data_IF_235576174663
#
_entry.id   IF_235576174663
#
_cell.length_a   1.000
_cell.length_b   1.000
_cell.length_c   1.000
_cell.angle_alpha   90.00
_cell.angle_beta   90.00
_cell.angle_gamma   90.00
#
_symmetry.space_group_name_H-M   'P 1'
#
loop_
_entity.id
_entity.type
_entity.pdbx_description
1 polymer ?
#
# COMPACT_ATOMS: atom_id res chain seq x y z
N UNK A 1 5.53 20.48 -9.78
CA UNK A 1 6.11 21.25 -10.94
C UNK A 1 5.66 21.23 -12.49
N UNK A 2 6.40 19.78 -12.78
CA UNK A 2 5.99 19.08 -13.73
C UNK A 2 5.03 18.55 -14.52
N UNK A 3 3.94 17.94 -13.41
CA UNK A 3 3.07 17.08 -13.59
C UNK A 3 2.06 17.88 -14.86
N UNK A 4 1.42 18.83 -14.53
CA UNK A 4 0.67 19.22 -15.20
C UNK A 4 1.12 19.36 -16.78
N UNK A 5 2.51 19.85 -16.99
CA UNK A 5 2.64 19.88 -18.46
C UNK A 5 3.15 17.95 -19.20
N UNK A 6 3.46 17.79 -17.97
CA UNK A 6 4.09 16.11 -18.03
C UNK A 6 2.64 15.05 -19.07
N UNK A 7 1.57 15.88 -17.93
CA UNK A 7 -0.15 15.32 -18.52
C UNK A 7 -0.73 15.51 -19.47
N UNK A 8 -0.56 16.84 -20.25
CA UNK A 8 -0.54 17.27 -21.09
C UNK A 8 0.22 16.76 -22.75
N UNK A 9 1.62 17.01 -22.53
CA UNK A 9 2.33 15.77 -23.28
C UNK A 9 1.98 14.49 -23.95
N UNK A 10 1.34 13.54 -23.32
CA UNK A 10 1.02 11.83 -23.41
C UNK A 10 -0.23 11.99 -23.90
N UNK A 11 -0.27 11.53 -24.70
CA UNK A 11 -2.07 10.88 -25.68
C UNK A 11 -2.70 9.89 -24.91
N UNK A 12 -3.74 9.55 -24.82
CA UNK A 12 -4.86 8.63 -24.44
C UNK A 12 -4.04 7.30 -24.42
N UNK A 13 -3.84 6.78 -23.17
CA UNK A 13 -3.11 5.38 -23.15
C UNK A 13 -1.59 5.56 -23.27
N UNK A 14 -1.05 6.44 -22.97
CA UNK A 14 0.10 6.94 -22.88
C UNK A 14 0.65 6.56 -21.36
N UNK A 15 1.87 5.64 -20.71
CA UNK A 15 2.14 5.77 -19.62
C UNK A 15 3.52 6.95 -19.00
N UNK A 16 3.12 7.67 -17.83
CA UNK A 16 3.71 8.19 -17.41
C UNK A 16 4.29 7.73 -15.82
N UNK A 17 5.62 7.74 -15.85
CA UNK A 17 6.25 7.42 -14.40
C UNK A 17 6.60 8.72 -14.17
N UNK A 18 6.27 8.68 -11.77
CA UNK A 18 6.48 9.40 -11.23
C UNK A 18 7.37 9.49 -10.33
N UNK A 19 7.90 10.07 -9.96
CA UNK A 19 9.08 9.78 -8.38
C UNK A 19 9.10 10.13 -7.80
N UNK A 20 8.70 10.54 -6.23
CA UNK A 20 8.61 11.59 -5.33
C UNK A 20 9.83 11.15 -4.37
N UNK A 21 10.78 12.16 -3.97
CA UNK A 21 12.08 11.69 -2.86
C UNK A 21 11.51 12.79 -2.03
N UNK A 22 10.74 13.66 -2.00
CA UNK A 22 10.21 14.22 -0.19
C UNK A 22 9.27 13.18 0.62
N UNK A 23 10.04 11.74 0.55
CA UNK A 23 8.99 10.91 1.65
C UNK A 23 8.91 11.31 2.98
N UNK A 24 10.04 11.90 3.54
CA UNK A 24 9.84 12.87 4.97
C UNK A 24 8.19 13.60 5.30
N UNK A 25 7.85 14.56 4.21
CA UNK A 25 6.21 15.29 3.96
C UNK A 25 5.52 14.32 3.54
N UNK A 26 5.27 13.40 2.97
CA UNK A 26 4.56 12.30 2.34
C UNK A 26 4.72 11.42 3.51
N UNK A 27 5.19 10.89 4.29
CA UNK A 27 5.27 9.94 5.62
C UNK A 27 5.02 11.00 6.35
N UNK A 28 4.33 12.21 6.52
CA UNK A 28 4.03 13.06 7.71
C UNK A 28 4.32 13.87 8.96
N UNK A 29 6.11 14.02 8.40
CA UNK A 29 7.05 14.71 9.78
C UNK A 29 6.22 15.93 9.57
N UNK A 30 5.93 16.31 8.29
CA UNK A 30 4.70 18.16 8.23
C UNK A 30 3.54 18.09 7.59
N UNK A 31 2.72 17.77 8.33
CA UNK A 31 1.26 17.64 7.95
C UNK A 31 1.29 18.65 6.64
N UNK A 32 1.23 20.06 7.21
CA UNK A 32 1.12 21.36 6.92
C UNK A 32 1.76 21.12 5.53
N UNK A 33 3.16 21.24 5.49
CA UNK A 33 3.92 21.19 4.32
C UNK A 33 3.36 19.52 3.31
N UNK A 34 2.88 18.62 3.85
CA UNK A 34 2.21 17.82 3.12
C UNK A 34 1.00 18.09 2.12
N UNK A 35 0.26 18.94 3.31
CA UNK A 35 -0.95 19.48 2.47
C UNK A 35 -0.79 20.42 1.98
N UNK A 36 -0.24 21.69 2.22
CA UNK A 36 0.15 22.55 0.85
C UNK A 36 0.86 21.95 -0.61
N UNK A 37 1.71 20.89 -0.42
CA UNK A 37 2.10 20.25 -1.79
C UNK A 37 1.51 19.44 -2.68
N UNK A 38 0.51 18.68 -1.38
CA UNK A 38 -0.01 17.19 -2.09
C UNK A 38 -1.26 17.17 -1.81
N UNK A 39 -2.16 18.95 -1.36
CA UNK A 39 -3.52 18.81 -1.07
C UNK A 39 -4.36 17.91 0.12
N UNK A 40 -3.40 17.53 0.43
CA UNK A 40 -4.09 16.26 1.55
C UNK A 40 -3.33 15.88 3.05
N UNK A 41 -3.74 15.89 4.00
CA UNK A 41 -3.34 14.58 5.40
C UNK A 41 -2.52 13.47 5.64
N UNK A 42 -1.12 13.76 5.16
CA UNK A 42 -0.46 12.59 5.33
C UNK A 42 -0.99 11.74 6.76
N UNK A 43 -0.38 9.84 6.33
CA UNK A 43 -0.66 8.94 7.30
C UNK A 43 0.84 9.01 7.97
N UNK A 44 0.55 8.55 8.95
CA UNK A 44 1.99 8.42 9.83
C UNK A 44 2.70 7.32 10.43
N UNK A 45 3.55 7.60 11.04
CA UNK A 45 4.08 6.14 11.49
C UNK A 45 4.66 4.65 10.04
N UNK A 46 4.21 3.80 10.75
CA UNK A 46 5.10 2.46 10.07
C UNK A 46 4.22 2.68 8.22
N UNK A 47 2.93 2.65 8.63
CA UNK A 47 2.29 2.90 7.11
C UNK A 47 2.14 4.60 6.35
N UNK A 48 3.10 5.31 7.29
CA UNK A 48 3.46 6.45 6.35
C UNK A 48 3.74 6.24 4.69
N UNK A 49 5.17 5.65 4.57
CA UNK A 49 5.50 5.41 3.33
C UNK A 49 4.15 5.25 2.36
N UNK A 50 3.30 4.18 2.55
CA UNK A 50 2.34 3.59 1.89
C UNK A 50 1.05 4.58 1.60
N UNK A 51 0.67 5.22 2.78
CA UNK A 51 0.09 6.38 3.01
C UNK A 51 0.59 7.85 1.83
N UNK A 52 2.12 8.01 2.19
CA UNK A 52 2.52 8.59 1.06
C UNK A 52 2.31 8.43 -0.07
N UNK A 53 2.27 7.46 -0.42
CA UNK A 53 2.11 6.75 -1.92
C UNK A 53 0.98 7.12 -2.72
N UNK A 54 -0.12 6.78 -1.66
CA UNK A 54 -1.34 6.74 -1.77
C UNK A 54 -1.83 8.11 -1.84
N UNK A 55 -1.48 9.08 -0.93
CA UNK A 55 -2.28 10.50 -1.41
C UNK A 55 -0.95 11.14 -2.99
N UNK A 56 0.43 10.75 -3.02
CA UNK A 56 0.74 11.09 -4.04
C UNK A 56 -0.24 10.39 -5.52
N UNK A 57 -0.62 9.32 -5.52
CA UNK A 57 -1.54 8.78 -6.71
C UNK A 57 -3.18 9.56 -6.45
N UNK A 58 -3.29 9.92 -5.67
CA UNK A 58 -4.61 11.13 -5.22
C UNK A 58 -4.19 12.20 -5.58
N UNK A 59 -3.51 12.73 -5.28
CA UNK A 59 -2.89 13.72 -6.50
C UNK A 59 -2.66 14.05 -7.63
N UNK A 60 -2.27 12.93 -7.77
CA UNK A 60 -2.03 12.44 -10.09
C UNK A 60 -3.32 12.73 -10.58
N UNK A 61 -4.28 11.89 -9.92
CA UNK A 61 -5.59 12.05 -10.21
C UNK A 61 -5.99 13.08 -10.60
N UNK A 62 -6.29 13.78 -9.32
CA UNK A 62 -6.86 14.94 -9.48
C UNK A 62 -6.48 16.24 -9.94
N UNK A 63 -4.95 15.69 -10.39
CA UNK A 63 -4.20 16.93 -11.25
C UNK A 63 -4.54 16.55 -12.82
N UNK A 64 -4.68 15.02 -13.00
CA UNK A 64 -5.34 14.84 -14.28
C UNK A 64 -6.86 15.50 -14.75
N UNK A 65 -7.59 14.78 -13.70
CA UNK A 65 -9.17 15.32 -13.99
C UNK A 65 -9.40 16.92 -14.02
N UNK A 66 -8.63 17.12 -13.65
CA UNK A 66 -8.64 19.02 -13.73
C UNK A 66 -8.42 19.13 -15.61
N UNK A 67 -7.60 18.62 -16.20
CA UNK A 67 -7.52 18.69 -17.26
C UNK A 67 -8.51 17.51 -18.61
N UNK A 68 -9.41 16.80 -18.01
CA UNK A 68 -10.52 15.93 -18.51
C UNK A 68 -9.77 14.76 -18.58
N UNK A 69 -9.11 14.25 -17.83
CA UNK A 69 -8.28 13.06 -17.54
C UNK A 69 -8.73 12.30 -16.55
N UNK A 70 -8.09 10.91 -16.51
CA UNK A 70 -7.77 10.11 -15.65
C UNK A 70 -6.44 9.61 -15.56
N UNK A 71 -5.87 9.14 -14.17
CA UNK A 71 -5.07 8.14 -14.61
C UNK A 71 -5.08 6.88 -13.98
N UNK A 72 -4.74 6.02 -14.75
CA UNK A 72 -4.75 4.37 -13.86
C UNK A 72 -3.45 3.74 -13.19
N UNK A 73 -3.31 3.39 -12.13
CA UNK A 73 -1.82 2.84 -11.21
C UNK A 73 -1.75 1.62 -12.02
N UNK A 74 -0.75 1.46 -13.23
CA UNK A 74 0.00 -0.12 -13.58
C UNK A 74 0.81 -0.39 -12.41
N UNK A 75 1.75 -0.09 -11.93
CA UNK A 75 2.92 -0.45 -11.28
C UNK A 75 3.16 0.72 -10.17
N UNK A 76 2.42 0.80 -8.89
CA UNK A 76 3.18 2.00 -7.38
C UNK A 76 3.51 0.95 -6.63
N UNK A 77 5.14 1.67 -6.31
CA UNK A 77 5.51 0.83 -4.97
C UNK A 77 6.15 1.92 -4.44
N UNK A 78 6.37 1.53 -2.85
CA UNK A 78 7.48 1.94 -2.40
C UNK A 78 8.83 1.75 -1.93
N UNK A 79 10.27 2.72 -2.28
CA UNK A 79 11.37 2.64 -2.31
C UNK A 79 11.84 3.06 -0.71
N UNK A 80 13.37 2.68 -1.21
CA UNK A 80 13.93 2.87 -0.06
C UNK A 80 13.77 4.20 0.83
N UNK A 81 13.78 5.09 0.10
CA UNK A 81 13.84 6.36 0.40
C UNK A 81 12.76 7.09 -0.88
N UNK A 82 12.04 6.79 -1.70
CA UNK A 82 11.14 7.34 -2.64
C UNK A 82 9.71 6.61 -2.61
N UNK A 83 8.86 6.93 -3.25
CA UNK A 83 7.88 6.68 -3.88
C UNK A 83 7.67 6.61 -5.35
N UNK A 84 7.14 5.33 -6.30
CA UNK A 84 7.16 5.60 -7.79
C UNK A 84 5.60 5.14 -8.02
N UNK A 85 5.36 5.87 -9.15
CA UNK A 85 3.94 5.65 -9.33
C UNK A 85 4.38 5.77 -11.12
N UNK A 86 3.72 4.46 -11.90
CA UNK A 86 4.18 4.33 -12.96
C UNK A 86 2.21 4.19 -13.59
N UNK A 87 1.89 5.30 -13.96
CA UNK A 87 0.31 5.44 -14.47
C UNK A 87 0.21 5.77 -15.83
N UNK A 88 -1.17 4.90 -16.51
CA UNK A 88 -1.82 5.23 -17.73
C UNK A 88 -2.37 6.50 -17.76
N UNK A 89 -2.38 7.22 -18.66
CA UNK A 89 -3.11 8.25 -18.84
C UNK A 89 -4.61 8.08 -19.85
N UNK A 90 -5.57 8.06 -19.27
CA UNK A 90 -6.94 8.00 -19.69
C UNK A 90 -7.71 9.78 -20.07
N UNK A 91 -8.38 9.49 -21.49
CA UNK A 91 -9.46 10.27 -21.76
C UNK A 91 -10.62 10.53 -20.56
N UNK A 92 -10.87 11.38 -19.92
CA UNK A 92 -12.37 10.80 -18.98
C UNK A 92 -13.24 11.22 -19.85
N UNK A 93 -14.31 9.95 -19.63
CA UNK A 93 -15.30 9.80 -19.95
C UNK A 93 -16.79 10.39 -18.75
N UNK A 94 -17.70 11.08 -18.89
CA UNK A 94 -18.94 11.26 -18.21
C UNK A 94 -19.52 9.79 -17.42
N UNK A 95 -19.47 8.40 -18.16
CA UNK A 95 -19.80 7.74 -17.92
C UNK A 95 -18.76 6.91 -17.05
N UNK A 96 -17.52 7.54 -16.84
CA UNK A 96 -16.18 6.90 -15.50
C UNK A 96 -16.57 6.91 -14.94
N UNK A 97 -16.37 5.38 -13.85
CA UNK A 97 -17.01 5.80 -12.03
C UNK A 97 -16.33 6.64 -11.21
N UNK A 98 -16.58 7.24 -10.21
CA UNK A 98 -15.92 8.21 -9.69
C UNK A 98 -14.11 7.90 -9.50
N UNK A 99 -13.63 8.44 -9.48
CA UNK A 99 -12.00 7.73 -9.23
C UNK A 99 -11.99 7.39 -7.55
N UNK A 100 -11.41 6.33 -7.00
CA UNK A 100 -11.40 5.86 -5.79
C UNK A 100 -10.34 6.12 -4.78
N UNK A 101 -10.71 8.04 -4.59
CA UNK A 101 -10.16 8.45 -4.13
C UNK A 101 -11.34 8.97 -2.87
N UNK A 102 -10.38 8.73 -1.31
CA UNK A 102 -11.22 8.85 -0.33
C UNK A 102 -10.21 9.58 1.25
N UNK A 103 -11.23 10.02 1.81
CA UNK A 103 -10.73 10.63 3.41
C UNK A 103 -10.89 9.20 4.21
N UNK A 104 -9.69 9.19 4.88
CA UNK A 104 -10.06 8.08 6.13
C UNK A 104 -10.26 8.67 7.55
N UNK A 105 -11.43 8.45 8.16
CA UNK A 105 -11.68 8.87 9.22
C UNK A 105 -10.88 7.48 10.16
N UNK A 106 -10.34 7.58 10.81
CA UNK A 106 -9.78 6.36 11.94
C UNK A 106 -10.20 5.75 12.61
N UNK A 107 -11.48 6.01 13.08
CA UNK A 107 -12.38 5.73 13.95
C UNK A 107 -13.55 5.00 13.48
N UNK A 108 -13.57 5.34 11.98
CA UNK A 108 -14.62 4.20 11.14
C UNK A 108 -13.75 3.22 9.63
N UNK A 109 -12.18 3.40 10.15
CA UNK A 109 -11.64 2.82 9.32
C UNK A 109 -11.63 1.33 9.69
N UNK A 110 -11.97 0.28 8.50
CA UNK A 110 -11.98 -1.01 8.94
C UNK A 110 -10.65 -1.80 8.45
N UNK A 111 -9.85 -1.29 8.48
CA UNK A 111 -8.77 -1.71 7.63
C UNK A 111 -7.31 -1.78 9.00
N UNK A 112 -5.70 -1.75 7.97
CA UNK A 112 -5.29 -1.91 9.58
C UNK A 112 -5.19 -0.61 10.53
N UNK A 113 -4.69 -0.37 11.82
CA UNK A 113 -4.93 0.77 13.00
C UNK A 113 -3.75 1.91 11.92
N UNK A 114 -4.07 2.85 11.79
CA UNK A 114 -3.20 3.81 11.21
C UNK A 114 -2.65 4.82 11.62
N UNK A 115 -2.95 4.89 13.12
CA UNK A 115 -2.46 5.95 14.34
C UNK A 115 -2.51 7.24 14.45
N UNK A 116 -2.40 7.92 15.20
CA UNK A 116 -2.89 9.30 15.29
C UNK A 116 -3.92 9.92 14.94
N UNK A 117 -4.55 11.29 14.82
CA UNK A 117 -5.20 12.25 14.76
C UNK A 117 -5.88 12.41 13.63
N UNK A 118 -6.63 11.48 12.35
CA UNK A 118 -7.28 11.92 11.53
C UNK A 118 -8.04 13.18 10.87
N UNK A 119 -8.75 13.37 9.99
CA UNK A 119 -9.27 12.28 9.10
C UNK A 119 -7.71 12.55 8.15
N UNK A 120 -7.42 11.51 7.76
CA UNK A 120 -5.94 11.37 6.71
C UNK A 120 -6.87 11.27 5.15
N UNK A 121 -6.05 12.12 4.16
CA UNK A 121 -5.83 12.04 2.88
C UNK A 121 -6.28 13.42 2.40
N UNK A 122 -7.39 13.73 0.62
CA UNK A 122 -7.55 12.34 0.32
C UNK A 122 -6.43 11.53 -0.53
N UNK A 123 -6.87 10.10 0.16
CA UNK A 123 -5.97 9.10 -0.76
C UNK A 123 -6.31 8.15 -1.67
N UNK A 124 -5.66 7.74 -2.52
CA UNK A 124 -6.02 6.55 -3.41
C UNK A 124 -6.20 5.67 -2.90
N UNK A 125 -7.67 4.77 -2.69
CA UNK A 125 -7.76 3.66 -2.10
C UNK A 125 -8.00 2.51 -3.45
N UNK A 126 -8.18 2.51 -4.45
CA UNK A 126 -7.54 1.56 -5.36
C UNK A 126 -6.43 1.19 -5.82
N UNK A 127 -6.47 -0.15 -6.51
CA UNK A 127 -5.15 -1.22 -7.07
C UNK A 127 -3.83 -0.18 -6.49
N UNK A 128 -2.91 -0.38 -6.56
CA UNK A 128 -1.50 0.08 -6.74
C UNK A 128 -0.93 -1.12 -7.84
N UNK A 129 -1.57 -2.03 -7.99
CA UNK A 129 -0.95 -2.72 -9.07
C UNK A 129 -2.13 -3.48 -9.96
N UNK A 130 -1.73 -3.03 -11.73
CA UNK A 130 -2.53 -3.76 -12.46
C UNK A 130 -1.89 -5.39 -12.78
N UNK A 131 -2.56 -6.28 -12.72
CA UNK A 131 -2.30 -7.78 -12.64
C UNK A 131 -1.87 -8.10 -14.10
N UNK A 132 -2.41 -7.49 -15.43
CA UNK A 132 -1.84 -7.84 -16.25
C UNK A 132 -0.44 -7.52 -16.92
N UNK A 133 -0.18 -5.98 -16.40
CA UNK A 133 1.08 -5.63 -16.21
C UNK A 133 1.79 -6.21 -15.73
N UNK A 134 1.83 -6.06 -13.93
CA UNK A 134 2.73 -7.20 -13.22
C UNK A 134 2.88 -8.45 -13.73
N UNK A 135 1.76 -9.59 -14.58
CA UNK A 135 2.34 -10.41 -14.62
C UNK A 135 2.91 -10.35 -15.67
N UNK A 136 3.59 -9.22 -16.84
CA UNK A 136 4.33 -9.09 -18.33
C UNK A 136 5.54 -8.64 -17.75
N UNK A 137 5.46 -8.17 -16.65
CA UNK A 137 7.24 -7.77 -15.86
C UNK A 137 8.11 -9.20 -16.41
N UNK A 138 9.20 -8.58 -16.95
CA UNK A 138 10.35 -9.60 -17.07
C UNK A 138 11.65 -8.96 -17.10
N UNK A 139 12.50 -9.60 -15.99
CA UNK A 139 13.55 -9.52 -15.78
C UNK A 139 14.66 -9.57 -17.15
N UNK A 140 15.42 -8.78 -17.62
CA UNK A 140 16.11 -8.52 -18.54
C UNK A 140 17.64 -9.26 -18.40
N UNK A 141 17.67 -10.47 -18.69
CA UNK A 141 18.96 -11.42 -18.17
C UNK A 141 20.41 -10.73 -18.83
N UNK A 142 20.32 -10.12 -17.90
CA UNK A 142 21.85 -9.60 -17.96
C UNK A 142 22.79 -9.82 -16.89
N UNK A 143 24.42 -10.02 -17.22
CA UNK A 143 24.71 -10.68 -16.32
C UNK A 143 25.12 -9.85 -15.23
N UNK A 144 24.63 -8.43 -14.95
CA UNK A 144 24.06 -7.88 -13.72
C UNK A 144 23.07 -8.35 -13.34
N UNK A 145 22.55 -8.90 -12.95
CA UNK A 145 21.01 -9.68 -12.50
C UNK A 145 21.35 -9.11 -11.05
N UNK A 146 20.58 -8.17 -10.50
CA UNK A 146 20.64 -8.50 -8.72
C UNK A 146 19.28 -9.77 -8.51
N UNK A 147 19.71 -10.35 -7.79
CA UNK A 147 18.63 -11.72 -6.86
C UNK A 147 17.59 -10.39 -6.48
N UNK A 148 17.73 -9.37 -6.11
CA UNK A 148 16.71 -8.43 -5.77
C UNK A 148 15.81 -8.17 -6.37
N UNK A 149 15.92 -7.74 -7.86
CA UNK A 149 14.79 -7.05 -8.74
C UNK A 149 13.96 -8.57 -9.12
N UNK A 150 14.39 -9.56 -9.33
CA UNK A 150 13.30 -10.53 -9.49
C UNK A 150 12.81 -11.06 -8.01
N UNK A 151 13.49 -11.22 -6.66
CA UNK A 151 12.63 -10.93 -5.95
C UNK A 151 11.51 -10.05 -5.03
N UNK A 152 11.95 -8.78 -6.05
CA UNK A 152 10.93 -7.30 -5.64
C UNK A 152 9.67 -7.54 -7.02
N UNK A 153 9.92 -8.51 -8.09
CA UNK A 153 8.89 -8.58 -8.85
C UNK A 153 8.16 -9.52 -8.73
N UNK A 154 8.13 -10.92 -8.06
CA UNK A 154 7.84 -11.73 -7.54
C UNK A 154 7.10 -11.58 -6.59
N UNK A 155 7.49 -10.52 -5.36
CA UNK A 155 6.65 -9.76 -4.59
C UNK A 155 5.27 -9.08 -5.02
N UNK A 156 5.88 -8.38 -5.47
CA UNK A 156 4.70 -7.35 -6.81
C UNK A 156 3.51 -8.84 -6.89
N UNK A 157 3.73 -9.26 -7.86
CA UNK A 157 3.08 -10.84 -8.00
C UNK A 157 2.32 -10.99 -7.12
N UNK A 158 2.67 -11.05 -6.07
CA UNK A 158 1.84 -11.66 -4.70
C UNK A 158 1.12 -11.01 -4.17
N UNK A 159 1.28 -9.55 -3.96
CA UNK A 159 0.94 -8.43 -4.04
C UNK A 159 -0.08 -8.15 -4.28
N UNK A 160 -0.14 -8.27 -5.76
CA UNK A 160 -0.95 -7.80 -6.48
C UNK A 160 -2.80 -9.16 -6.47
N UNK A 161 -2.28 -9.50 -5.83
CA UNK A 161 -3.34 -10.86 -5.59
C UNK A 161 -4.15 -10.53 -3.87
N UNK A 162 -3.85 -9.94 -3.29
CA UNK A 162 -4.21 -9.41 -1.95
C UNK A 162 -4.38 -8.13 -1.88
N UNK A 163 -4.53 -7.60 -3.02
CA UNK A 163 -5.37 -5.89 -2.98
C UNK A 163 -6.00 -5.54 -1.80
N UNK A 164 -5.37 -4.29 -1.56
CA UNK A 164 -6.36 -3.59 -0.07
C UNK A 164 -5.56 -2.99 0.47
N UNK A 165 -5.99 -1.46 1.13
CA UNK A 165 -5.10 -0.39 1.49
C UNK A 165 -4.83 -0.61 2.82
N UNK A 166 -3.27 -0.55 2.41
CA UNK A 166 -2.56 -0.96 3.49
C UNK A 166 -2.00 -2.34 4.28
N UNK A 167 -1.31 -2.25 4.67
CA UNK A 167 -0.68 -3.60 5.47
C UNK A 167 -1.12 -3.99 7.00
N UNK A 168 -1.03 -4.87 7.66
CA UNK A 168 -0.92 -5.09 8.76
C UNK A 168 0.66 -5.76 9.42
N UNK A 169 1.26 -4.84 10.28
CA UNK A 169 2.70 -5.54 11.11
C UNK A 169 1.92 -6.45 12.11
N UNK A 170 2.44 -8.13 12.14
CA UNK A 170 2.40 -8.33 13.32
C UNK A 170 2.53 -7.90 14.56
N UNK A 171 3.91 -7.23 14.61
CA UNK A 171 4.25 -6.74 15.98
C UNK A 171 3.40 -5.79 16.22
N UNK A 172 2.40 -4.96 15.44
CA UNK A 172 1.89 -3.79 15.96
C UNK A 172 -0.13 -4.29 16.41
N UNK A 173 -0.06 -5.27 15.50
CA UNK A 173 -1.31 -5.94 16.11
C UNK A 173 -1.03 -6.65 17.55
N UNK A 174 0.14 -6.82 18.25
CA UNK A 174 0.64 -7.31 19.66
C UNK A 174 0.53 -6.14 20.68
N UNK A 175 0.89 -5.00 19.51
CA UNK A 175 0.75 -4.05 20.54
C UNK A 175 -0.84 -3.32 20.79
N UNK A 176 -1.33 -3.63 20.18
CA UNK A 176 -2.91 -3.16 19.69
C UNK A 176 -3.74 -4.04 20.78
N UNK A 177 -3.20 -5.11 20.80
CA UNK A 177 -4.29 -6.35 21.10
C UNK A 177 -3.43 -6.86 22.81
N UNK A 178 -2.06 -6.30 23.24
CA UNK A 178 -1.58 -6.47 24.31
C UNK A 178 -1.12 -7.99 24.07
N UNK A 179 -1.03 -8.17 23.08
CA UNK A 179 -0.56 -10.18 22.99
C UNK A 179 0.96 -9.52 23.32
N UNK A 180 1.35 -11.32 23.25
CA UNK A 180 2.48 -11.34 24.23
C UNK A 180 3.85 -12.03 22.68
N UNK A 181 3.01 -12.66 22.03
CA UNK A 181 4.30 -13.06 20.71
C UNK A 181 3.22 -12.94 19.43
N UNK A 182 4.01 -12.57 18.29
CA UNK A 182 3.58 -12.15 17.09
C UNK A 182 3.67 -13.09 16.22
N UNK A 183 2.76 -13.55 15.28
CA UNK A 183 2.90 -14.36 14.15
C UNK A 183 3.84 -13.87 13.57
N UNK A 184 4.65 -14.91 12.99
CA UNK A 184 5.12 -14.74 11.86
C UNK A 184 5.01 -13.97 10.45
N UNK A 185 4.95 -13.32 9.75
CA UNK A 185 4.68 -12.91 8.68
C UNK A 185 4.20 -14.10 7.64
N UNK A 186 5.06 -15.11 7.56
CA UNK A 186 4.81 -16.35 7.11
C UNK A 186 3.54 -17.04 7.20
N UNK A 187 3.58 -17.46 8.57
CA UNK A 187 2.84 -18.57 9.19
C UNK A 187 1.60 -17.15 8.90
N UNK A 188 1.31 -16.02 9.65
CA UNK A 188 0.57 -15.08 8.94
C UNK A 188 -0.59 -15.29 7.86
N UNK A 189 0.02 -15.38 6.74
CA UNK A 189 -0.16 -15.43 4.99
C UNK A 189 -0.60 -16.76 5.28
N UNK A 190 -0.21 -18.11 5.52
CA UNK A 190 -0.26 -19.63 5.41
C UNK A 190 -2.27 -19.53 6.62
N UNK A 191 -1.93 -18.91 7.35
CA UNK A 191 -3.40 -18.90 8.20
C UNK A 191 -4.59 -18.15 7.49
N UNK A 192 -4.21 -17.15 7.00
CA UNK A 192 -5.34 -16.37 5.92
C UNK A 192 -5.81 -17.15 4.86
N UNK A 193 -4.85 -17.77 4.05
CA UNK A 193 -4.99 -18.87 2.79
C UNK A 193 -5.69 -19.71 3.84
N UNK A 194 -5.63 -20.67 4.66
CA UNK A 194 -5.97 -21.30 5.09
C UNK A 194 -7.86 -20.91 5.98
N UNK A 195 -8.10 -20.01 6.10
CA UNK A 195 -9.34 -19.33 6.00
C UNK A 195 -10.43 -18.67 4.86
N UNK A 196 -9.49 -18.72 3.85
CA UNK A 196 -10.08 -18.17 2.19
C UNK A 196 -9.53 -17.31 2.23
N UNK A 197 -9.28 -16.65 2.77
CA UNK A 197 -8.90 -15.12 2.26
C UNK A 197 -7.24 -14.73 2.03
N UNK A 198 -7.10 -14.47 0.69
CA UNK A 198 -5.92 -13.92 0.41
C UNK A 198 -5.04 -13.19 1.04
N UNK A 199 -3.92 -13.65 0.67
CA UNK A 199 -2.82 -12.85 1.50
C UNK A 199 -1.44 -12.91 1.11
N UNK A 200 -0.52 -11.58 1.29
CA UNK A 200 0.86 -11.91 0.38
C UNK A 200 1.83 -10.86 1.98
N UNK A 201 2.89 -11.17 1.64
CA UNK A 201 3.85 -9.91 2.09
C UNK A 201 3.97 -9.02 1.38
N UNK A 202 4.61 -8.00 1.61
CA UNK A 202 4.25 -6.58 1.21
C UNK A 202 5.68 -5.95 1.13
N UNK A 203 5.91 -5.12 -0.29
CA UNK A 203 7.12 -4.61 -0.66
C UNK A 203 7.21 -3.32 0.18
N UNK A 204 5.88 -2.56 0.74
CA UNK A 204 6.28 -1.53 1.94
C UNK A 204 7.34 -1.83 3.12
N UNK A 205 7.08 -2.75 3.22
CA UNK A 205 7.86 -3.42 4.56
C UNK A 205 7.50 -5.03 4.46
N UNK A 206 8.63 -5.70 4.49
CA UNK A 206 9.01 -6.99 4.85
C UNK A 206 8.23 -7.36 6.13
N UNK A 207 8.37 -7.10 6.90
CA UNK A 207 7.06 -7.36 8.37
C UNK A 207 6.09 -7.18 7.81
N UNK A 208 5.22 -6.85 6.84
CA UNK A 208 3.89 -6.71 6.48
C UNK A 208 2.97 -7.53 6.15
N UNK A 209 1.98 -7.92 6.48
CA UNK A 209 1.15 -8.55 5.37
C UNK A 209 -0.31 -7.86 5.08
N UNK A 210 0.29 -7.73 3.74
CA UNK A 210 -1.32 -7.75 2.97
C UNK A 210 -2.32 -8.43 2.76
N UNK A 211 -3.72 -8.18 3.05
CA UNK A 211 -5.09 -8.70 2.99
C UNK A 211 -5.98 -7.89 3.21
N UNK A 212 -7.13 -8.60 2.15
CA UNK A 212 -8.26 -7.87 2.00
C UNK A 212 -9.77 -8.41 3.24
N UNK A 213 -8.98 -9.30 4.23
CA UNK A 213 -9.88 -9.86 5.24
C UNK A 213 -10.09 -8.78 6.17
N UNK A 214 -11.33 -8.62 6.69
CA UNK A 214 -11.64 -7.79 7.86
C UNK A 214 -10.52 -7.84 8.99
N UNK A 215 -10.38 -6.65 9.35
CA UNK A 215 -9.99 -6.50 10.92
C UNK A 215 -10.30 -7.65 11.80
N UNK A 216 -11.48 -7.50 12.30
CA UNK A 216 -12.06 -8.29 13.08
C UNK A 216 -11.56 -10.07 13.12
N UNK A 217 -11.13 -10.37 11.45
CA UNK A 217 -10.32 -11.68 11.25
C UNK A 217 -9.08 -11.86 11.50
N UNK A 218 -8.32 -10.46 11.58
CA UNK A 218 -7.01 -10.76 11.65
C UNK A 218 -6.18 -10.45 12.99
N UNK A 219 -7.14 -9.50 13.80
CA UNK A 219 -6.99 -9.93 15.28
C UNK A 219 -7.40 -11.06 15.67
N UNK A 220 -8.16 -11.65 15.25
CA UNK A 220 -8.80 -13.00 15.65
C UNK A 220 -7.53 -13.85 15.62
N UNK A 221 -6.95 -14.03 14.20
CA UNK A 221 -5.98 -14.83 14.21
C UNK A 221 -4.95 -14.91 14.91
N UNK A 222 -4.17 -13.09 15.41
CA UNK A 222 -2.98 -12.99 16.49
C UNK A 222 -3.55 -13.24 17.63
N UNK A 223 -4.49 -13.42 18.42
CA UNK A 223 -4.92 -13.75 19.70
C UNK A 223 -4.66 -15.60 19.38
N UNK A 224 -5.01 -16.40 18.32
CA UNK A 224 -4.94 -17.41 18.68
C UNK A 224 -3.03 -17.97 18.07
N UNK A 225 -2.88 -17.46 17.47
CA UNK A 225 -1.29 -17.73 17.67
C UNK A 225 -0.66 -17.29 19.18
N UNK A 226 -0.92 -16.37 19.43
CA UNK A 226 -0.58 -15.60 21.11
C UNK A 226 -0.95 -17.14 21.80
N UNK A 227 -2.28 -17.54 21.77
CA UNK A 227 -2.46 -17.85 22.59
C UNK A 227 -1.66 -19.56 22.54
N UNK A 228 -1.35 -20.59 21.34
CA UNK A 228 -0.72 -21.52 20.84
C UNK A 228 0.39 -21.22 21.48
N UNK A 229 1.01 -20.02 20.83
CA UNK A 229 2.56 -19.88 21.70
C UNK A 229 3.03 -20.15 23.11
N UNK A 230 2.14 -19.56 23.85
CA UNK A 230 2.02 -19.42 25.39
C UNK A 230 1.96 -20.74 25.94
N UNK A 231 1.06 -21.81 25.33
CA UNK A 231 0.71 -22.99 25.99
C UNK A 231 1.67 -24.01 25.62
N UNK A 232 2.29 -23.88 24.35
CA UNK A 232 4.06 -24.55 23.95
C UNK A 232 5.36 -24.28 25.09
N UNK A 233 5.11 -22.92 25.39
CA UNK A 233 6.28 -22.18 26.45
C UNK A 233 6.00 -22.66 27.41
N UNK A 234 4.65 -22.95 28.27
CA UNK A 234 4.08 -24.23 29.36
C UNK A 234 4.31 -25.42 29.02
N UNK A 235 4.73 -25.76 28.05
CA UNK A 235 4.94 -27.70 28.01
C UNK A 235 6.28 -27.65 27.97
N UNK A 236 6.50 -26.96 27.03
CA UNK A 236 8.59 -26.73 27.74
C UNK A 236 8.68 -26.30 28.87
N UNK A 237 8.54 -25.56 29.67
CA UNK A 237 9.00 -25.43 31.23
C UNK A 237 8.55 -26.57 32.17
N UNK A 238 7.15 -27.70 32.12
CA UNK A 238 6.77 -28.28 32.79
C UNK A 238 7.27 -29.79 32.15
#
# INVERSE_FOLDING_TARGET
PFLGAALGALGPGGLLGVAATDMPVLAGASAAACERRYGGRPVRGRLGPEGGLRLLLAYLERTAVARGRTVRPVVAYVGDHHVRAYVEVRSRSASDPPSPITTIDPERWEGPPLGGRGPFGPLWVGPLLDPSFVSGLRVPGTPAEPRRITAFIDRLRSECRADAPFYYEPNEICGHERLATPLSPEVFVERLHALGYAASRTHARPEGVRTPAPRSVVFALAREGDRAAQSQKERVRA
#
